data_IF_302597339625
#
_entry.id   IF_302597339625
#
_cell.length_a   1.000
_cell.length_b   1.000
_cell.length_c   1.000
_cell.angle_alpha   90.00
_cell.angle_beta   90.00
_cell.angle_gamma   90.00
#
_symmetry.space_group_name_H-M   'P 1'
#
loop_
_entity.id
_entity.type
_entity.pdbx_description
1 polymer ?
#
# COMPACT_ATOMS: atom_id res chain seq x y z
N UNK A 1 11.67 -21.35 -33.56
CA UNK A 1 10.36 -21.81 -33.31
C UNK A 1 10.39 -22.32 -31.91
N UNK A 2 11.20 -23.57 -31.52
CA UNK A 2 10.75 -23.55 -29.78
C UNK A 2 11.65 -22.35 -29.06
N UNK A 3 12.44 -21.24 -29.76
CA UNK A 3 12.54 -20.71 -28.91
C UNK A 3 11.32 -19.78 -28.08
N UNK A 4 10.59 -19.40 -29.38
CA UNK A 4 9.43 -18.51 -28.74
C UNK A 4 8.56 -18.93 -28.03
N UNK A 5 8.59 -20.50 -27.72
CA UNK A 5 7.53 -20.80 -26.34
C UNK A 5 8.18 -20.88 -25.02
N UNK A 6 9.44 -20.04 -25.23
CA UNK A 6 9.97 -20.00 -23.93
C UNK A 6 9.97 -18.64 -23.90
N UNK A 7 9.90 -17.83 -24.71
CA UNK A 7 9.88 -16.57 -23.95
C UNK A 7 8.37 -15.98 -23.44
N UNK A 8 7.53 -16.48 -24.14
CA UNK A 8 5.54 -16.84 -23.55
C UNK A 8 5.93 -16.75 -21.65
N UNK A 9 6.60 -17.88 -21.99
CA UNK A 9 6.67 -18.08 -19.91
C UNK A 9 7.41 -17.35 -19.16
N UNK A 10 8.13 -16.59 -19.53
CA UNK A 10 8.49 -15.62 -18.79
C UNK A 10 8.10 -14.20 -19.03
N UNK A 11 7.44 -14.04 -19.97
CA UNK A 11 6.91 -12.94 -19.68
C UNK A 11 5.28 -13.01 -18.91
N UNK A 12 5.00 -14.28 -18.72
CA UNK A 12 3.97 -14.17 -17.30
C UNK A 12 4.25 -14.57 -16.26
N UNK A 13 5.92 -14.93 -15.83
CA UNK A 13 5.99 -15.05 -14.84
C UNK A 13 6.20 -13.54 -14.38
N UNK A 14 6.60 -12.69 -15.42
CA UNK A 14 7.13 -11.11 -15.11
C UNK A 14 5.51 -10.64 -14.65
N UNK A 15 5.07 -10.44 -15.28
CA UNK A 15 3.46 -10.64 -14.97
C UNK A 15 2.97 -10.56 -13.59
N UNK A 16 3.07 -11.31 -13.19
CA UNK A 16 2.37 -12.24 -11.57
C UNK A 16 3.82 -11.22 -10.58
N UNK A 17 4.83 -11.22 -11.00
CA UNK A 17 5.73 -10.72 -10.01
C UNK A 17 6.14 -9.08 -10.35
N UNK A 18 5.13 -8.31 -10.96
CA UNK A 18 5.72 -6.83 -11.11
C UNK A 18 6.07 -6.03 -10.19
N UNK A 19 6.64 -5.45 -10.13
CA UNK A 19 6.66 -4.30 -8.85
C UNK A 19 5.74 -3.32 -9.19
N UNK A 20 4.95 -2.45 -8.25
CA UNK A 20 4.54 -1.14 -9.30
C UNK A 20 4.64 0.15 -8.60
N UNK A 21 4.32 1.16 -8.32
CA UNK A 21 4.64 2.52 -8.00
C UNK A 21 2.93 2.74 -7.49
N UNK A 22 2.51 3.01 -6.18
CA UNK A 22 1.77 3.62 -5.57
C UNK A 22 2.04 4.77 -4.86
N UNK A 23 0.85 5.71 -4.97
CA UNK A 23 1.04 7.19 -4.32
C UNK A 23 -0.37 7.00 -3.35
N UNK A 24 -0.12 7.34 -2.26
CA UNK A 24 -1.53 7.65 -1.20
C UNK A 24 -0.60 8.30 0.29
N UNK A 25 -1.47 8.43 0.91
CA UNK A 25 -1.38 8.96 2.21
C UNK A 25 -1.43 7.39 2.89
N UNK A 26 -0.49 7.23 4.49
CA UNK A 26 -0.91 6.41 5.57
C UNK A 26 -1.87 6.56 6.33
N UNK A 27 -2.90 5.39 6.07
CA UNK A 27 -3.99 5.45 6.96
C UNK A 27 -3.51 3.83 7.59
N UNK A 28 -4.84 3.95 8.14
CA UNK A 28 -5.34 2.48 9.17
C UNK A 28 -6.01 1.67 8.36
N UNK A 29 -5.97 0.29 8.25
CA UNK A 29 -6.94 -0.64 7.98
C UNK A 29 -8.68 -0.76 8.38
N UNK A 30 -8.91 -0.24 9.65
CA UNK A 30 -9.97 0.18 10.24
C UNK A 30 -11.03 1.46 9.49
N UNK A 31 -10.59 2.42 9.29
CA UNK A 31 -11.09 3.55 8.78
C UNK A 31 -10.74 3.52 7.73
N UNK A 32 -9.70 3.24 6.93
CA UNK A 32 -9.13 3.70 5.65
C UNK A 32 -9.80 5.32 5.01
N UNK A 33 -10.26 5.09 4.20
CA UNK A 33 -10.94 6.98 3.41
C UNK A 33 -11.33 7.58 4.52
N UNK A 34 -12.50 6.71 5.43
CA UNK A 34 -12.77 7.64 6.16
C UNK A 34 -12.54 8.62 6.37
N UNK A 35 -11.29 9.15 7.01
CA UNK A 35 -10.73 10.09 7.61
C UNK A 35 -10.98 11.28 6.49
N UNK A 36 -11.00 10.93 5.03
CA UNK A 36 -11.11 12.16 4.47
C UNK A 36 -12.56 12.77 4.21
N UNK A 37 -13.93 11.37 4.24
CA UNK A 37 -15.20 11.65 4.30
C UNK A 37 -15.39 12.43 5.29
N UNK A 38 -14.63 12.48 6.49
CA UNK A 38 -15.05 13.52 7.67
C UNK A 38 -14.37 14.28 7.66
N UNK A 39 -13.45 14.89 6.56
CA UNK A 39 -12.72 16.31 6.13
C UNK A 39 -11.58 16.46 7.38
N UNK A 40 -11.02 15.25 7.71
CA UNK A 40 -10.49 15.04 8.38
C UNK A 40 -8.61 15.17 7.95
N UNK A 41 -9.20 14.27 6.88
CA UNK A 41 -8.08 13.52 6.23
C UNK A 41 -7.31 12.53 7.44
N UNK A 42 -6.32 11.91 6.62
CA UNK A 42 -5.37 11.15 7.82
C UNK A 42 -4.57 11.59 9.01
N UNK A 43 -5.11 11.99 9.81
CA UNK A 43 -4.02 12.58 10.84
C UNK A 43 -3.51 11.58 11.85
N UNK A 44 -2.37 12.07 12.08
CA UNK A 44 -1.20 10.29 12.86
C UNK A 44 -2.06 10.46 14.41
N UNK A 45 -2.33 11.29 15.00
CA UNK A 45 -3.19 11.04 15.91
C UNK A 45 -4.01 9.62 15.73
N UNK A 46 -5.07 10.02 15.22
CA UNK A 46 -6.21 8.96 14.69
C UNK A 46 -5.55 7.67 14.42
N UNK A 47 -4.55 7.42 13.26
CA UNK A 47 -3.68 6.70 12.73
C UNK A 47 -3.35 5.87 14.17
N UNK A 48 -3.24 6.36 14.66
CA UNK A 48 -1.99 5.57 15.72
C UNK A 48 -2.76 4.90 16.74
N UNK A 49 -3.73 5.81 17.12
CA UNK A 49 -4.99 5.55 17.71
C UNK A 49 -5.60 3.88 17.05
N UNK A 50 -5.96 4.06 15.95
CA UNK A 50 -6.86 3.11 15.36
C UNK A 50 -5.39 1.81 15.31
N UNK A 51 -4.51 1.68 15.09
CA UNK A 51 -3.73 0.73 15.01
C UNK A 51 -3.27 0.35 16.70
N UNK A 52 -3.46 0.89 17.50
CA UNK A 52 -3.10 0.95 18.96
C UNK A 52 -4.28 -0.33 19.49
N UNK A 53 -5.50 0.18 18.42
CA UNK A 53 -6.30 -0.76 18.97
C UNK A 53 -6.58 -1.94 17.93
N UNK A 54 -5.97 -2.11 17.13
CA UNK A 54 -5.39 -3.56 16.65
C UNK A 54 -5.74 -3.10 14.96
N UNK A 55 -5.86 -2.32 14.69
CA UNK A 55 -5.70 -2.13 13.03
C UNK A 55 -4.43 -2.16 12.54
N UNK A 56 -4.24 -1.95 11.31
CA UNK A 56 -3.04 -1.86 10.74
C UNK A 56 -2.48 -0.80 9.74
N UNK A 57 -1.36 -0.79 9.60
CA UNK A 57 -1.42 0.43 9.00
C UNK A 57 -1.21 0.08 7.26
N UNK A 58 -2.10 1.51 6.59
CA UNK A 58 -2.64 0.94 5.34
C UNK A 58 -2.19 2.20 4.70
N UNK A 59 -2.51 1.94 2.97
CA UNK A 59 -2.46 3.20 2.08
C UNK A 59 -3.44 3.27 1.83
N UNK A 60 -4.13 4.80 1.45
CA UNK A 60 -5.53 5.25 0.86
C UNK A 60 -5.04 6.00 -0.26
N UNK A 61 -5.06 5.48 -1.47
CA UNK A 61 -4.67 6.04 -2.65
C UNK A 61 -5.92 6.86 -3.45
N UNK A 62 -7.04 7.02 -2.63
CA UNK A 62 -7.78 7.69 -3.19
C UNK A 62 -8.95 7.49 -3.86
N UNK A 63 -9.04 5.76 -3.49
CA UNK A 63 -9.96 5.08 -4.28
C UNK A 63 -9.90 3.48 -3.27
N UNK A 64 -9.01 2.84 -2.92
CA UNK A 64 -9.22 1.78 -1.60
C UNK A 64 -7.81 2.02 -0.74
N UNK A 65 -8.00 1.13 0.18
CA UNK A 65 -7.31 0.96 1.23
C UNK A 65 -6.46 0.01 0.80
N UNK A 66 -5.22 -0.04 0.99
CA UNK A 66 -4.19 -1.42 1.30
C UNK A 66 -3.44 -1.72 2.28
N UNK A 67 -3.83 -2.72 2.68
CA UNK A 67 -2.74 -2.56 3.85
C UNK A 67 -1.20 -3.07 3.86
N UNK A 68 -0.06 -2.76 4.23
CA UNK A 68 0.58 -2.54 3.84
C UNK A 68 1.83 -3.16 4.82
N UNK A 69 2.60 -4.53 3.71
CA UNK A 69 3.63 -5.28 4.84
C UNK A 69 4.42 -5.16 5.57
N UNK A 70 4.75 -3.52 5.68
CA UNK A 70 6.13 -2.83 6.17
C UNK A 70 5.34 -2.28 6.99
N UNK A 71 4.88 -2.26 8.03
CA UNK A 71 4.11 -1.93 9.11
C UNK A 71 4.98 -0.78 9.91
N UNK A 72 6.52 -1.38 10.32
CA UNK A 72 7.38 -0.06 10.96
C UNK A 72 7.87 0.92 10.07
N UNK A 73 7.52 0.95 9.16
CA UNK A 73 7.93 1.96 7.90
C UNK A 73 6.84 2.75 7.58
N UNK A 74 5.66 1.97 7.63
CA UNK A 74 4.72 2.47 7.56
C UNK A 74 4.76 3.67 8.98
N UNK A 75 4.66 3.15 9.75
CA UNK A 75 4.26 3.87 11.49
C UNK A 75 5.18 5.36 11.49
N UNK A 76 6.32 5.31 10.53
CA UNK A 76 7.03 6.44 10.86
C UNK A 76 6.49 7.49 9.71
N UNK A 77 5.55 7.08 8.90
CA UNK A 77 5.05 8.17 7.95
C UNK A 77 3.36 8.02 8.45
N UNK A 78 2.78 8.19 9.36
CA UNK A 78 1.94 7.91 10.07
C UNK A 78 1.11 9.33 9.10
N UNK A 79 0.29 9.45 8.37
CA UNK A 79 -0.74 10.43 7.99
C UNK A 79 -0.06 11.24 7.11
N UNK A 80 1.07 10.57 6.30
CA UNK A 80 1.80 11.55 5.77
C UNK A 80 1.62 11.01 4.09
N UNK A 81 1.51 11.53 3.16
CA UNK A 81 1.70 11.52 1.60
C UNK A 81 2.62 10.53 1.55
N UNK A 82 2.45 9.36 0.49
CA UNK A 82 3.72 8.74 0.24
C UNK A 82 4.11 7.86 -0.95
N UNK A 83 4.79 7.35 -1.30
CA UNK A 83 5.41 6.65 -2.45
C UNK A 83 5.80 5.35 -1.82
N UNK A 84 5.00 4.27 -2.42
CA UNK A 84 5.05 3.04 -2.14
C UNK A 84 4.96 2.20 -3.54
N UNK A 85 6.59 1.27 -3.16
CA UNK A 85 7.05 0.53 -4.29
C UNK A 85 6.86 -1.03 -3.98
N UNK A 86 6.11 -1.73 -4.75
CA UNK A 86 5.93 -2.89 -4.26
C UNK A 86 4.66 -3.69 -4.79
N UNK A 87 4.40 -4.89 -4.81
CA UNK A 87 3.56 -5.99 -5.11
C UNK A 87 2.18 -5.75 -4.70
N UNK A 88 1.34 -5.92 -5.10
CA UNK A 88 -0.41 -5.99 -4.62
C UNK A 88 -0.66 -7.10 -4.81
N UNK A 89 -1.43 -7.29 -3.78
CA UNK A 89 -1.99 -8.78 -3.65
C UNK A 89 -3.79 -8.35 -3.72
N UNK A 90 -3.85 -8.58 -5.35
CA UNK A 90 -5.41 -8.15 -5.34
C UNK A 90 -6.84 -8.60 -4.36
N UNK A 91 -6.41 -9.73 -4.67
CA UNK A 91 -7.25 -10.53 -3.39
C UNK A 91 -7.06 -10.56 -1.93
N UNK A 92 -6.25 -10.13 -1.24
CA UNK A 92 -6.04 -9.63 0.29
C UNK A 92 -5.99 -8.08 0.38
N UNK A 93 -5.67 -7.42 -0.96
CA UNK A 93 -5.64 -6.16 -1.00
C UNK A 93 -4.46 -5.85 0.20
N UNK A 94 -3.28 -6.27 -0.13
CA UNK A 94 -2.19 -6.06 0.09
C UNK A 94 -1.04 -6.14 -0.26
N UNK A 95 -0.14 -4.96 0.28
CA UNK A 95 1.19 -4.23 -0.62
C UNK A 95 2.15 -5.21 -0.22
N UNK A 96 2.75 -5.68 -0.71
CA UNK A 96 4.47 -6.31 0.08
C UNK A 96 5.46 -5.12 -0.35
N UNK A 97 5.52 -4.45 0.21
CA UNK A 97 5.70 -3.26 -0.35
C UNK A 97 7.72 -3.67 -0.33
N UNK A 98 8.55 -2.86 -1.27
CA UNK A 98 9.81 -3.16 -1.13
C UNK A 98 9.99 -1.50 -0.86
N UNK A 99 10.20 -0.64 -0.93
CA UNK A 99 10.06 0.57 -0.42
C UNK A 99 8.82 1.63 -0.41
N UNK A 100 9.63 2.19 0.81
CA UNK A 100 8.49 3.52 1.22
C UNK A 100 9.09 4.17 1.70
N UNK A 101 8.68 6.02 0.58
CA UNK A 101 9.19 7.18 0.97
C UNK A 101 8.14 7.88 1.22
N UNK A 102 8.80 9.43 2.07
CA UNK A 102 7.63 10.38 2.09
C UNK A 102 7.52 10.81 0.92
N UNK A 103 6.20 11.30 0.17
CA UNK A 103 5.80 12.14 -0.82
C UNK A 103 6.18 13.70 -0.52
N UNK A 104 6.28 14.78 -1.77
CA UNK A 104 6.57 15.61 -1.38
C UNK A 104 5.13 16.37 -1.90
#
# INVERSE_FOLDING_TARGET
>A
MKKLSALFLLTAALVLGAEQTFTGTITDSMCGGDHKAMNMGANDKCVTECVKAGAKYALWDGHQTYVLSDQAGAAKLAARKVIVKGTLDAKTKMITVASITAAK
#
